data_IF_308134105572
#
_entry.id   IF_308134105572
#
_cell.length_a   1.000
_cell.length_b   1.000
_cell.length_c   1.000
_cell.angle_alpha   90.00
_cell.angle_beta   90.00
_cell.angle_gamma   90.00
#
_symmetry.space_group_name_H-M   'P 1'
#
loop_
_entity.id
_entity.type
_entity.pdbx_description
1 polymer ?
#
# COMPACT_ATOMS: atom_id res chain seq x y z
N UNK A 1 2.07 69.46 5.07
CA UNK A 1 1.11 68.51 6.42
C UNK A 1 1.59 67.15 5.53
N UNK A 2 1.40 66.31 6.16
CA UNK A 2 1.29 64.98 5.68
C UNK A 2 1.69 64.11 4.22
N UNK A 3 2.81 63.18 3.92
CA UNK A 3 3.02 62.39 3.34
C UNK A 3 2.12 61.11 3.33
N UNK A 4 2.05 60.73 1.78
CA UNK A 4 1.63 59.01 1.80
C UNK A 4 2.19 58.67 0.51
N UNK A 5 3.34 57.55 0.95
CA UNK A 5 4.00 56.72 0.19
C UNK A 5 3.18 55.64 -0.28
N UNK A 6 3.58 55.38 -1.75
CA UNK A 6 1.99 54.00 -2.06
C UNK A 6 3.59 52.99 -1.90
N UNK A 7 3.38 52.44 -1.24
CA UNK A 7 4.30 50.63 -1.34
C UNK A 7 3.05 50.06 -1.69
N UNK A 8 3.86 49.00 -2.74
CA UNK A 8 2.89 47.89 -3.43
C UNK A 8 3.64 46.99 -2.61
N UNK A 9 2.82 46.22 -2.27
CA UNK A 9 2.92 44.65 -1.78
C UNK A 9 2.78 43.80 -2.44
N UNK A 10 4.05 43.07 -2.52
CA UNK A 10 4.52 41.84 -3.68
C UNK A 10 3.51 41.10 -2.51
N UNK A 11 2.62 40.40 -3.00
CA UNK A 11 1.81 38.69 -2.56
C UNK A 11 2.73 37.92 -2.71
N UNK A 12 3.87 37.42 -1.97
CA UNK A 12 4.24 36.20 -1.57
C UNK A 12 2.98 35.08 -1.61
N UNK A 13 2.64 34.60 -2.57
CA UNK A 13 1.96 33.27 -2.25
C UNK A 13 2.44 32.27 -2.18
N UNK A 14 3.02 32.35 -0.87
CA UNK A 14 2.89 30.84 0.19
C UNK A 14 2.30 29.99 -0.74
N UNK A 15 2.73 29.23 -1.74
CA UNK A 15 2.11 27.60 -2.13
C UNK A 15 2.10 26.83 -0.67
N UNK A 16 1.31 27.15 0.21
CA UNK A 16 1.01 26.39 1.33
C UNK A 16 0.63 24.86 0.75
N UNK A 17 0.77 23.63 -0.24
CA UNK A 17 0.13 22.67 -0.15
C UNK A 17 -0.36 22.26 0.94
N UNK A 18 -1.57 21.89 0.76
CA UNK A 18 -2.21 21.33 1.61
C UNK A 18 -1.73 20.00 1.98
N UNK A 19 -1.72 19.47 3.31
CA UNK A 19 -0.83 18.63 3.64
C UNK A 19 -1.85 17.54 3.66
N UNK A 20 -1.94 16.27 3.14
CA UNK A 20 -2.36 15.50 3.01
C UNK A 20 -3.44 15.15 4.20
N UNK A 21 -5.03 15.75 4.30
CA UNK A 21 -5.45 15.50 5.67
C UNK A 21 -5.59 13.75 6.28
N UNK A 22 -5.21 13.26 7.02
CA UNK A 22 -5.58 12.08 7.71
C UNK A 22 -6.67 11.62 7.29
N UNK A 23 -7.07 10.76 6.76
CA UNK A 23 -8.76 10.47 6.81
C UNK A 23 -9.07 8.87 8.08
N UNK A 24 -9.99 8.46 7.89
CA UNK A 24 -10.67 7.91 9.21
C UNK A 24 -9.38 6.73 9.62
N UNK A 25 -8.47 6.14 8.35
CA UNK A 25 -7.35 5.36 9.08
C UNK A 25 -5.91 6.84 8.64
N UNK A 26 -5.33 7.02 9.96
CA UNK A 26 -4.25 7.90 9.83
C UNK A 26 -3.38 7.40 8.96
N UNK A 27 -2.91 8.07 7.85
CA UNK A 27 -1.73 7.97 7.29
C UNK A 27 -0.13 8.16 7.87
N UNK A 28 0.52 6.82 8.32
CA UNK A 28 1.40 7.29 9.58
C UNK A 28 2.61 6.76 8.50
N UNK A 29 3.92 7.92 8.50
CA UNK A 29 5.26 7.97 8.15
C UNK A 29 5.61 7.04 8.72
N UNK A 30 5.55 5.96 8.78
CA UNK A 30 6.17 4.75 9.67
C UNK A 30 7.88 5.02 9.10
N UNK A 31 8.54 5.50 10.01
CA UNK A 31 10.05 5.12 10.08
C UNK A 31 10.01 3.62 10.15
N UNK A 32 10.07 2.81 9.61
CA UNK A 32 9.98 1.19 9.55
C UNK A 32 11.66 1.58 8.26
N UNK A 33 12.45 1.97 9.30
CA UNK A 33 13.78 1.44 8.78
C UNK A 33 14.17 -0.17 8.52
N UNK A 34 13.75 -0.09 7.05
CA UNK A 34 14.18 -1.18 5.98
C UNK A 34 14.72 -0.46 4.97
N UNK A 35 16.12 -0.48 5.39
CA UNK A 35 17.21 -0.03 3.84
C UNK A 35 17.07 -1.19 2.68
N UNK A 36 16.16 -1.07 1.72
CA UNK A 36 16.71 -1.84 0.04
C UNK A 36 15.58 -2.05 -0.65
N UNK A 37 14.81 -0.67 -0.98
CA UNK A 37 13.89 -2.01 -2.22
C UNK A 37 14.64 -0.51 -3.51
N UNK A 38 15.36 -1.53 -4.24
CA UNK A 38 15.67 -1.63 -5.60
C UNK A 38 14.62 -2.10 -6.59
N UNK A 39 15.20 -1.66 -8.27
CA UNK A 39 13.83 -2.49 -8.71
C UNK A 39 14.23 -3.86 -9.09
N UNK A 40 12.91 -4.51 -8.76
CA UNK A 40 12.62 -5.98 -8.63
C UNK A 40 13.03 -6.32 -10.31
N UNK A 41 14.57 -6.80 -11.20
CA UNK A 41 13.97 -8.40 -11.96
C UNK A 41 15.43 -9.41 -11.77
N UNK A 42 15.93 -9.97 -10.75
CA UNK A 42 16.99 -11.16 -10.56
C UNK A 42 16.41 -11.79 -9.33
N UNK A 43 16.60 -12.63 -9.11
CA UNK A 43 16.64 -13.75 -8.36
C UNK A 43 17.77 -14.35 -7.48
N UNK A 44 18.10 -13.31 -6.10
CA UNK A 44 18.55 -13.88 -5.11
C UNK A 44 18.21 -13.48 -3.50
N UNK A 45 18.05 -14.09 -2.59
CA UNK A 45 17.95 -13.62 -1.70
C UNK A 45 19.66 -13.53 -0.89
N UNK A 46 20.06 -12.68 -0.58
CA UNK A 46 21.01 -12.70 0.42
C UNK A 46 20.34 -11.94 1.58
N UNK A 47 20.39 -12.98 2.96
CA UNK A 47 20.35 -13.05 4.19
C UNK A 47 19.02 -11.78 4.74
N UNK A 48 18.42 -12.61 5.55
CA UNK A 48 17.11 -11.64 6.31
C UNK A 48 16.69 -10.80 5.50
N UNK A 49 16.57 -10.25 4.14
CA UNK A 49 15.52 -9.31 3.37
C UNK A 49 13.45 -9.47 3.96
N UNK A 50 12.97 -8.32 4.37
CA UNK A 50 12.14 -7.78 4.80
C UNK A 50 10.87 -8.49 3.71
N UNK A 51 10.12 -9.46 3.14
CA UNK A 51 9.15 -9.49 2.49
C UNK A 51 8.43 -8.13 1.36
N UNK A 52 8.87 -7.91 0.03
CA UNK A 52 8.85 -6.46 -0.56
C UNK A 52 8.61 -7.20 -1.80
N UNK A 53 7.49 -6.09 -2.24
CA UNK A 53 7.09 -6.46 -3.84
C UNK A 53 6.31 -5.18 -4.33
N UNK A 54 6.14 -5.38 -5.63
CA UNK A 54 4.67 -4.40 -6.06
C UNK A 54 3.37 -5.79 -6.04
N UNK A 55 2.19 -4.18 -6.56
CA UNK A 55 1.05 -5.05 -6.67
C UNK A 55 1.06 -3.97 -8.10
N UNK A 56 0.55 -4.87 -8.90
CA UNK A 56 0.39 -4.41 -10.72
C UNK A 56 -0.96 -4.96 -11.11
N UNK A 57 -1.31 -4.29 -12.40
CA UNK A 57 -2.43 -4.53 -13.06
C UNK A 57 -2.27 -6.45 -13.53
N UNK A 58 -3.61 -6.60 -13.35
CA UNK A 58 -3.44 -8.38 -13.50
C UNK A 58 -4.06 -8.37 -15.05
N UNK A 59 -3.68 -8.86 -15.60
CA UNK A 59 -4.18 -9.34 -16.97
C UNK A 59 -5.61 -9.91 -17.02
N UNK A 60 -5.34 -10.74 -15.84
CA UNK A 60 -6.95 -11.35 -15.60
C UNK A 60 -7.47 -11.03 -14.04
N UNK A 61 -8.20 -10.08 -13.58
CA UNK A 61 -8.88 -9.96 -12.46
C UNK A 61 -10.58 -10.57 -12.32
N UNK A 62 -10.69 -10.99 -11.56
CA UNK A 62 -11.76 -11.87 -11.29
C UNK A 62 -12.69 -10.68 -10.45
N UNK A 63 -13.84 -10.59 -11.03
CA UNK A 63 -14.48 -9.85 -9.73
C UNK A 63 -15.50 -10.20 -9.39
N UNK A 64 -16.00 -10.22 -7.88
CA UNK A 64 -17.25 -10.61 -7.44
C UNK A 64 -18.40 -9.63 -7.37
N UNK A 65 -19.70 -10.36 -6.85
CA UNK A 65 -20.38 -9.24 -6.77
C UNK A 65 -20.20 -8.24 -5.94
N UNK A 66 -20.71 -6.75 -6.50
CA UNK A 66 -20.02 -5.85 -5.79
C UNK A 66 -18.73 -5.09 -5.76
N UNK A 67 -17.77 -5.76 -6.13
CA UNK A 67 -16.66 -5.41 -6.44
C UNK A 67 -16.75 -3.89 -7.50
N UNK A 68 -15.65 -3.21 -6.97
CA UNK A 68 -14.97 -1.82 -7.64
C UNK A 68 -14.86 -2.16 -8.95
N UNK A 69 -15.38 -2.05 -10.44
CA UNK A 69 -14.90 -2.84 -11.36
C UNK A 69 -14.33 -1.10 -11.70
N UNK A 70 -12.99 -1.43 -12.98
CA UNK A 70 -12.25 -0.17 -13.76
C UNK A 70 -11.13 -0.29 -13.35
N UNK A 71 -10.16 0.41 -14.02
CA UNK A 71 -8.78 0.23 -14.15
C UNK A 71 -8.05 0.08 -12.76
N UNK A 72 -6.95 0.04 -12.79
CA UNK A 72 -5.95 -0.52 -11.53
C UNK A 72 -5.68 1.21 -10.60
N UNK A 73 -5.78 2.33 -11.20
CA UNK A 73 -5.82 3.35 -10.48
C UNK A 73 -7.59 3.33 -9.91
N UNK A 74 -8.62 3.14 -10.55
CA UNK A 74 -9.75 3.90 -9.87
C UNK A 74 -9.58 2.38 -8.68
N UNK A 75 -9.34 0.97 -8.98
CA UNK A 75 -9.78 0.33 -7.55
C UNK A 75 -8.48 0.43 -6.60
N UNK A 76 -7.07 0.93 -7.08
CA UNK A 76 -6.47 1.39 -5.72
C UNK A 76 -6.91 2.46 -5.17
N UNK A 77 -7.65 3.40 -5.95
CA UNK A 77 -8.06 5.06 -5.55
C UNK A 77 -9.64 4.21 -4.25
N UNK A 78 -10.18 3.18 -4.84
CA UNK A 78 -11.40 2.51 -3.86
C UNK A 78 -10.90 2.24 -2.75
N UNK A 79 -9.82 0.75 -2.73
CA UNK A 79 -8.87 0.79 -1.72
C UNK A 79 -8.63 1.76 -0.89
N UNK A 80 -7.90 3.11 -1.12
CA UNK A 80 -7.30 4.23 -0.36
C UNK A 80 -8.80 4.72 0.49
N UNK A 81 -9.78 4.61 0.02
CA UNK A 81 -10.95 5.13 0.53
C UNK A 81 -11.43 5.07 2.37
N UNK A 82 -10.49 4.24 2.87
CA UNK A 82 -10.44 4.56 4.52
C UNK A 82 -9.46 5.39 5.08
N UNK A 83 -8.51 5.81 4.44
CA UNK A 83 -7.24 6.49 4.56
C UNK A 83 -7.32 8.12 4.11
N UNK A 84 -7.62 8.13 2.70
CA UNK A 84 -7.84 9.32 1.78
C UNK A 84 -9.08 9.97 0.76
N UNK A 85 -9.36 10.47 0.69
CA UNK A 85 -10.74 10.79 -0.34
C UNK A 85 -10.10 10.96 -1.63
N UNK A 86 -10.86 9.70 -2.45
CA UNK A 86 -10.43 9.75 -3.89
C UNK A 86 -9.67 10.48 -4.68
N UNK A 87 -10.11 12.08 -4.76
CA UNK A 87 -10.15 13.16 -5.81
C UNK A 87 -8.99 14.36 -5.06
N UNK A 88 -8.38 13.63 -3.70
CA UNK A 88 -6.98 14.05 -3.20
C UNK A 88 -5.92 12.59 -3.67
N UNK A 89 -6.36 11.99 -4.47
CA UNK A 89 -5.17 11.19 -4.94
C UNK A 89 -4.92 11.31 -6.07
N UNK A 90 -3.68 11.64 -6.52
CA UNK A 90 -3.57 11.33 -8.19
C UNK A 90 -3.53 10.62 -9.12
N UNK A 91 -2.43 10.54 -10.11
CA UNK A 91 -2.52 9.71 -10.94
C UNK A 91 -1.33 8.24 -10.13
N UNK A 92 -2.25 7.36 -10.82
CA UNK A 92 -1.17 5.86 -9.83
C UNK A 92 -1.15 5.30 -11.70
N UNK A 93 0.24 5.14 -11.55
CA UNK A 93 1.16 3.94 -12.81
C UNK A 93 0.49 2.49 -12.35
N UNK A 94 -0.18 1.69 -13.29
CA UNK A 94 -0.50 0.10 -13.24
C UNK A 94 0.77 -0.34 -13.07
N UNK A 95 1.85 0.07 -13.48
CA UNK A 95 3.49 -0.24 -13.43
C UNK A 95 4.28 0.06 -12.77
N UNK A 96 4.84 -0.35 -11.40
CA UNK A 96 6.20 0.47 -10.82
C UNK A 96 7.60 1.37 -11.54
N UNK A 97 7.28 2.17 -12.65
CA UNK A 97 8.17 2.48 -14.10
C UNK A 97 8.26 3.07 -13.88
N UNK A 98 6.96 4.26 -13.10
CA UNK A 98 7.43 6.08 -13.23
C UNK A 98 7.62 6.71 -12.07
N UNK A 99 7.72 5.89 -10.97
CA UNK A 99 7.70 6.94 -9.44
C UNK A 99 6.58 6.98 -9.13
N UNK A 100 5.62 6.44 -9.85
CA UNK A 100 3.83 5.95 -8.86
C UNK A 100 3.59 4.52 -9.17
N UNK A 101 3.08 4.18 -8.27
CA UNK A 101 2.61 2.82 -8.49
C UNK A 101 2.14 2.32 -6.76
N UNK A 102 1.97 1.05 -6.94
CA UNK A 102 1.79 0.07 -5.22
C UNK A 102 2.75 -0.67 -4.90
N UNK A 103 3.46 -0.82 -3.54
CA UNK A 103 4.24 -1.60 -3.29
C UNK A 103 3.59 -1.79 -1.72
N UNK A 104 4.41 -3.12 -1.28
CA UNK A 104 3.96 -3.54 0.05
C UNK A 104 5.37 -3.68 -0.05
N UNK A 105 5.45 -3.67 1.82
CA UNK A 105 6.57 -4.28 2.55
C UNK A 105 5.99 -4.81 3.80
N UNK A 106 6.68 -5.72 4.50
CA UNK A 106 6.77 -6.85 5.69
C UNK A 106 7.47 -7.31 6.16
N UNK A 107 6.81 -8.08 7.02
CA UNK A 107 7.48 -9.35 7.87
C UNK A 107 6.27 -10.26 7.85
N UNK A 108 6.22 -11.81 7.23
CA UNK A 108 5.69 -12.81 7.68
C UNK A 108 6.03 -13.76 8.08
N UNK A 109 5.62 -14.12 9.56
CA UNK A 109 6.10 -14.89 10.12
C UNK A 109 5.18 -16.03 9.93
N UNK A 110 5.67 -17.32 10.33
CA UNK A 110 4.95 -18.91 10.02
C UNK A 110 5.76 -19.77 11.00
N UNK A 111 4.29 -20.51 11.52
CA UNK A 111 4.83 -21.50 12.19
C UNK A 111 5.30 -22.50 11.42
N UNK A 112 5.66 -24.02 12.00
CA UNK A 112 5.99 -25.30 11.12
C UNK A 112 4.95 -25.60 10.41
N UNK A 113 3.81 -25.26 11.11
CA UNK A 113 2.50 -26.10 10.45
C UNK A 113 2.40 -24.94 9.34
N UNK A 114 2.83 -23.86 8.98
CA UNK A 114 2.24 -23.35 7.85
C UNK A 114 1.61 -22.10 8.21
N UNK A 115 0.98 -22.14 9.78
CA UNK A 115 0.22 -20.98 9.88
C UNK A 115 0.66 -19.88 10.65
N UNK A 116 0.53 -18.53 10.10
CA UNK A 116 0.73 -17.28 9.88
C UNK A 116 0.91 -17.02 11.49
N UNK A 117 1.88 -16.80 11.94
CA UNK A 117 1.87 -16.21 13.43
C UNK A 117 1.61 -14.56 13.44
N UNK A 118 0.65 -13.89 13.70
CA UNK A 118 0.02 -12.75 13.62
C UNK A 118 1.31 -11.69 14.33
N UNK A 119 0.73 -12.44 15.98
CA UNK A 119 1.71 -11.50 16.57
C UNK A 119 3.36 -11.00 16.05
N UNK A 120 3.89 -11.80 15.78
CA UNK A 120 5.60 -11.52 14.94
C UNK A 120 4.97 -10.97 13.71
N UNK A 121 3.98 -10.57 12.97
CA UNK A 121 4.38 -9.81 11.38
C UNK A 121 3.74 -9.49 10.99
N UNK A 122 4.04 -8.27 10.36
CA UNK A 122 3.83 -6.94 9.85
C UNK A 122 3.70 -6.39 8.54
N UNK A 123 2.72 -6.07 8.10
CA UNK A 123 2.83 -5.82 6.21
C UNK A 123 2.23 -3.61 6.46
N UNK A 124 2.83 -3.48 5.60
CA UNK A 124 2.80 -2.01 4.85
C UNK A 124 2.63 -1.78 3.52
N UNK A 125 1.76 -1.23 3.15
CA UNK A 125 1.27 -0.91 1.75
C UNK A 125 1.32 0.58 1.84
N UNK A 126 2.19 0.76 0.68
CA UNK A 126 2.41 2.06 0.28
C UNK A 126 2.31 2.16 -1.17
N UNK A 127 1.13 3.66 -1.12
CA UNK A 127 0.55 4.00 -2.40
C UNK A 127 1.42 5.20 -3.25
N UNK A 128 2.21 5.47 -3.97
CA UNK A 128 2.53 6.57 -4.76
C UNK A 128 2.53 7.30 -5.86
N UNK A 129 1.34 8.44 -5.69
CA UNK A 129 0.72 8.55 -6.72
C UNK A 129 1.30 9.84 -7.10
N UNK A 130 0.82 10.88 -8.14
CA UNK A 130 1.61 11.71 -9.10
C UNK A 130 2.16 12.80 -7.77
N UNK A 131 0.84 13.02 -7.35
CA UNK A 131 1.08 14.19 -6.28
C UNK A 131 2.19 14.00 -5.15
N UNK A 132 2.75 12.71 -4.93
CA UNK A 132 3.39 12.50 -3.73
C UNK A 132 5.05 12.66 -4.81
N UNK A 133 4.83 12.35 -5.92
CA UNK A 133 6.03 12.27 -6.95
C UNK A 133 6.71 14.04 -7.65
N UNK A 134 5.35 14.80 -7.48
CA UNK A 134 5.08 16.23 -7.68
C UNK A 134 5.98 16.76 -6.54
N UNK A 135 5.49 16.68 -5.17
CA UNK A 135 5.74 16.87 -3.89
C UNK A 135 7.10 16.95 -3.88
N UNK A 136 7.60 15.65 -3.70
CA UNK A 136 8.92 15.57 -3.60
C UNK A 136 9.96 16.35 -4.14
N UNK A 137 9.62 17.10 -5.21
CA UNK A 137 10.56 18.06 -5.86
C UNK A 137 10.51 19.27 -4.85
N UNK A 138 9.76 20.03 -4.28
CA UNK A 138 9.69 20.90 -3.27
C UNK A 138 9.81 20.35 -2.05
N UNK A 139 9.06 19.15 -1.50
CA UNK A 139 9.56 18.97 0.03
C UNK A 139 9.80 17.50 -0.38
N UNK A 140 11.46 17.27 -0.04
CA UNK A 140 12.39 16.28 0.25
C UNK A 140 11.75 14.96 1.39
N UNK A 141 10.66 15.11 2.36
CA UNK A 141 10.37 14.87 3.42
C UNK A 141 8.74 14.35 3.35
N UNK A 142 8.49 14.44 1.73
CA UNK A 142 6.97 14.05 1.32
C UNK A 142 7.02 12.10 1.60
N UNK A 143 6.22 11.97 2.10
CA UNK A 143 5.44 10.78 2.24
C UNK A 143 4.33 9.59 1.61
N UNK A 144 4.39 8.23 1.06
CA UNK A 144 3.39 7.53 0.37
C UNK A 144 2.04 7.79 1.25
N UNK A 145 0.97 7.77 0.55
CA UNK A 145 0.05 6.91 1.31
C UNK A 145 -0.29 5.35 1.84
N UNK A 146 0.51 5.04 3.49
CA UNK A 146 0.44 4.31 3.44
C UNK A 146 -0.68 3.46 4.49
N UNK A 147 -1.45 2.28 4.47
CA UNK A 147 -1.76 1.39 4.83
C UNK A 147 -1.01 0.31 5.49
N UNK A 148 -0.87 0.77 7.25
CA UNK A 148 -0.07 -0.14 7.77
C UNK A 148 -0.93 -0.96 8.77
N UNK A 149 -0.54 -2.61 8.78
CA UNK A 149 -0.61 -3.72 9.68
C UNK A 149 0.13 -4.05 10.80
N UNK A 150 0.43 -3.74 11.73
CA UNK A 150 0.94 -3.84 12.91
C UNK A 150 -0.06 -4.85 13.78
N UNK A 151 0.72 -5.66 14.33
CA UNK A 151 -0.13 -6.74 15.95
C UNK A 151 0.04 -5.90 16.76
N UNK A 152 0.52 -4.60 17.32
CA UNK A 152 0.59 -3.84 18.20
C UNK A 152 -0.84 -2.57 18.01
N UNK A 153 -1.43 -2.56 16.63
CA UNK A 153 -2.15 -1.30 16.45
C UNK A 153 -3.58 -2.28 17.06
N UNK A 154 -4.63 -1.28 17.92
CA UNK A 154 -5.58 -1.73 18.22
C UNK A 154 -6.70 -1.98 16.99
N UNK A 155 -6.87 -3.41 17.34
CA UNK A 155 -7.82 -4.14 16.25
C UNK A 155 -7.13 -5.23 15.22
N UNK A 156 -5.91 -4.86 15.11
CA UNK A 156 -5.08 -5.59 14.23
C UNK A 156 -5.01 -6.45 14.17
N UNK A 157 -5.92 -7.44 13.14
CA UNK A 157 -5.03 -9.24 12.98
C UNK A 157 -4.73 -9.41 11.76
N UNK A 158 -3.75 -10.35 11.64
CA UNK A 158 -2.23 -10.62 10.51
C UNK A 158 -2.69 -12.06 10.94
N UNK A 159 -3.54 -12.69 10.03
CA UNK A 159 -3.75 -14.36 9.77
C UNK A 159 -3.00 -15.07 8.36
N UNK A 160 -3.22 -15.98 7.96
CA UNK A 160 -2.86 -16.90 6.76
C UNK A 160 -2.53 -18.27 7.03
N UNK A 161 -2.52 -18.87 5.96
CA UNK A 161 -2.33 -19.93 5.83
C UNK A 161 -1.20 -20.13 4.42
N UNK A 162 0.14 -21.35 4.64
CA UNK A 162 1.09 -21.46 3.54
C UNK A 162 1.11 -23.34 3.45
N UNK A 163 0.09 -23.69 2.67
CA UNK A 163 0.39 -25.30 2.11
C UNK A 163 1.59 -25.22 1.51
N UNK A 164 2.37 -26.22 1.68
CA UNK A 164 3.77 -26.32 1.40
C UNK A 164 3.61 -27.72 0.23
N UNK A 165 2.70 -28.30 0.31
CA UNK A 165 1.91 -29.70 -0.29
C UNK A 165 1.28 -29.21 -1.40
N UNK A 166 0.22 -28.29 -1.18
CA UNK A 166 -0.79 -27.65 -2.35
C UNK A 166 0.11 -26.62 -3.09
N UNK A 167 0.78 -25.97 -2.44
CA UNK A 167 1.53 -24.61 -3.25
C UNK A 167 0.25 -23.31 -2.71
N UNK A 168 -0.32 -23.50 -2.31
CA UNK A 168 -1.45 -22.82 -1.89
C UNK A 168 -1.42 -21.94 -0.26
N UNK A 169 -1.24 -20.41 -0.84
CA UNK A 169 -1.22 -19.60 0.52
C UNK A 169 -1.87 -18.67 0.52
N UNK A 170 -1.99 -18.11 1.81
CA UNK A 170 -3.25 -16.28 1.88
C UNK A 170 -2.74 -16.08 2.97
N UNK A 171 -2.67 -14.75 3.02
CA UNK A 171 -2.16 -13.59 4.17
C UNK A 171 -3.31 -12.86 4.17
N UNK A 172 -4.24 -12.95 5.15
CA UNK A 172 -5.34 -12.16 5.82
C UNK A 172 -4.57 -10.85 6.75
N UNK A 173 -5.27 -9.89 6.41
CA UNK A 173 -4.61 -8.54 6.91
C UNK A 173 -5.76 -7.37 7.90
N UNK A 174 -6.50 -7.74 8.87
CA UNK A 174 -7.33 -6.77 9.45
C UNK A 174 -7.36 -5.80 9.97
N UNK A 175 -8.37 -5.20 10.59
CA UNK A 175 -8.19 -3.69 11.19
C UNK A 175 -9.23 -3.08 11.56
N UNK A 176 -9.35 -1.90 12.51
CA UNK A 176 -11.12 -1.64 12.67
C UNK A 176 -11.86 -0.68 11.39
N UNK A 177 -10.75 -0.85 10.08
CA UNK A 177 -11.27 -0.20 8.99
C UNK A 177 -11.46 -1.26 7.65
N UNK A 178 -11.10 -2.17 7.70
CA UNK A 178 -11.43 -3.28 6.39
C UNK A 178 -10.95 -4.23 6.89
N UNK A 179 -10.14 -5.40 5.40
CA UNK A 179 -9.66 -6.36 5.45
C UNK A 179 -8.71 -6.10 3.54
N UNK A 180 -7.61 -6.51 3.89
CA UNK A 180 -6.86 -6.82 2.82
C UNK A 180 -6.30 -8.31 3.00
N UNK A 181 -6.25 -9.17 1.25
CA UNK A 181 -6.07 -10.25 1.67
C UNK A 181 -5.19 -10.78 0.35
N UNK A 182 -4.07 -11.30 0.84
CA UNK A 182 -3.01 -12.02 -0.59
C UNK A 182 -3.22 -13.09 -0.24
N UNK A 183 -4.19 -13.21 -1.84
CA UNK A 183 -4.67 -14.85 -2.06
C UNK A 183 -3.61 -15.40 -3.25
N UNK A 184 -2.38 -16.43 -2.93
CA UNK A 184 -1.79 -16.71 -4.34
C UNK A 184 -1.12 -18.26 -3.85
N UNK A 185 -0.44 -18.79 -5.01
CA UNK A 185 0.89 -20.11 -5.46
C UNK A 185 1.90 -19.49 -4.78
N UNK A 186 2.91 -20.47 -3.89
CA UNK A 186 4.17 -20.96 -3.62
C UNK A 186 4.52 -21.84 -4.76
N UNK A 187 5.82 -21.56 -5.75
CA UNK A 187 6.47 -22.30 -6.62
C UNK A 187 7.81 -22.59 -6.10
N UNK A 188 8.63 -22.90 -6.94
CA UNK A 188 9.70 -23.04 -6.71
C UNK A 188 10.71 -21.66 -6.33
N UNK A 189 10.16 -20.82 -6.59
CA UNK A 189 11.01 -19.48 -6.88
C UNK A 189 10.29 -18.48 -6.68
N UNK A 190 9.06 -18.63 -6.48
CA UNK A 190 7.85 -17.41 -6.56
C UNK A 190 6.58 -17.79 -5.66
N UNK A 191 6.40 -16.91 -4.59
CA UNK A 191 4.74 -16.61 -4.03
C UNK A 191 4.53 -15.35 -5.04
N UNK A 192 3.34 -15.90 -5.55
CA UNK A 192 2.48 -14.99 -6.50
C UNK A 192 1.16 -15.26 -6.52
N UNK A 193 -0.09 -14.12 -6.85
CA UNK A 193 -1.22 -14.29 -6.99
C UNK A 193 -1.77 -12.78 -6.85
N UNK A 194 -3.29 -12.59 -5.86
CA UNK A 194 -3.76 -11.43 -6.48
C UNK A 194 -3.88 -10.55 -4.74
N UNK A 195 -4.42 -8.94 -4.64
CA UNK A 195 -4.38 -9.04 -3.67
C UNK A 195 -5.78 -8.05 -3.62
N UNK A 196 -6.62 -8.65 -2.87
CA UNK A 196 -8.21 -7.77 -2.45
C UNK A 196 -8.23 -7.09 -1.47
N UNK A 197 -9.37 -6.46 -1.33
CA UNK A 197 -9.87 -5.71 -0.43
C UNK A 197 -11.37 -5.45 0.26
N UNK A 198 -11.42 -5.31 1.51
CA UNK A 198 -12.78 -4.89 1.57
C UNK A 198 -12.66 -3.79 2.45
N UNK A 199 -13.62 -2.45 2.17
CA UNK A 199 -13.67 -1.55 3.43
C UNK A 199 -14.23 -1.49 4.09
N UNK A 200 -14.68 -1.32 5.41
CA UNK A 200 -15.60 -1.29 6.26
C UNK A 200 -16.33 0.44 6.56
N UNK A 201 -15.37 0.62 6.34
CA UNK A 201 -15.75 2.46 6.25
C UNK A 201 -15.06 3.69 5.46
N UNK A 202 -15.83 4.56 5.03
CA UNK A 202 -14.88 5.14 4.06
C UNK A 202 -14.92 6.84 4.49
N UNK A 203 -14.14 7.31 4.36
CA UNK A 203 -13.50 9.26 4.22
C UNK A 203 -14.77 9.82 3.34
N UNK A 204 -15.39 8.99 2.03
CA UNK A 204 -16.25 9.68 1.37
C UNK A 204 -16.87 8.84 0.71
N UNK A 205 -17.99 8.75 1.05
CA UNK A 205 -19.31 7.50 0.25
C UNK A 205 -19.61 6.28 1.16
N UNK A 206 -20.05 5.23 0.37
CA UNK A 206 -19.79 4.09 0.90
C UNK A 206 -18.91 3.41 1.16
N UNK A 207 -18.74 2.45 1.85
CA UNK A 207 -17.52 1.23 1.68
C UNK A 207 -17.59 0.69 0.43
N UNK A 208 -16.06 -0.10 0.22
CA UNK A 208 -15.90 -0.28 -1.08
C UNK A 208 -15.29 -1.72 -0.98
N UNK A 209 -15.25 -2.54 -1.64
CA UNK A 209 -13.98 -4.04 -2.22
C UNK A 209 -14.04 -4.06 -3.03
N UNK A 210 -13.11 -4.64 -3.61
CA UNK A 210 -12.82 -5.65 -4.88
C UNK A 210 -10.99 -6.09 -4.66
N UNK A 211 -10.33 -5.56 -6.07
CA UNK A 211 -9.79 -6.26 -6.23
C UNK A 211 -8.63 -5.39 -6.72
N UNK A 212 -7.08 -5.20 -6.16
CA UNK A 212 -6.20 -4.08 -6.12
C UNK A 212 -5.72 -4.82 -7.48
N UNK A 213 -5.03 -5.60 -7.44
CA UNK A 213 -4.28 -6.21 -8.82
C UNK A 213 -3.50 -7.27 -8.02
N UNK A 214 -2.46 -7.83 -8.81
CA UNK A 214 -1.35 -9.43 -8.96
C UNK A 214 -0.45 -8.94 -8.56
N UNK A 215 0.63 -9.84 -7.72
CA UNK A 215 1.78 -9.88 -7.31
C UNK A 215 2.53 -10.76 -7.58
N UNK A 216 4.06 -10.60 -7.82
CA UNK A 216 4.91 -11.61 -7.58
C UNK A 216 6.26 -11.49 -6.86
N UNK A 217 6.52 -12.55 -5.62
CA UNK A 217 7.82 -12.45 -4.79
C UNK A 217 8.38 -13.12 -5.08
N UNK A 218 9.71 -13.22 -4.59
CA UNK A 218 10.85 -14.48 -4.63
C UNK A 218 10.35 -15.16 -3.00
N UNK A 219 10.04 -16.36 -3.23
CA UNK A 219 9.71 -17.29 -2.66
C UNK A 219 10.83 -17.07 -0.90
N UNK A 220 11.85 -16.55 -0.89
CA UNK A 220 13.47 -16.84 -0.27
C UNK A 220 12.54 -15.49 0.39
N UNK A 221 11.85 -14.40 0.04
CA UNK A 221 11.62 -12.95 0.65
C UNK A 221 10.67 -13.69 1.82
N UNK A 222 9.59 -14.47 1.60
CA UNK A 222 8.75 -15.02 2.18
C UNK A 222 8.93 -15.93 3.44
N UNK A 223 9.80 -16.92 3.11
CA UNK A 223 10.49 -18.18 4.09
C UNK A 223 11.52 -17.61 5.04
N UNK A 224 11.87 -16.72 6.15
CA UNK A 224 12.61 -16.60 6.77
C UNK A 224 12.51 -17.65 7.60
#
# INVERSE_FOLDING_TARGET
MKKISLLLLTLLAFACSPKKETGVRANTAGAAGITGVGPVVTSVCAQAAAMGGAIVDAAQIKYEPNDVMGTFEDRTKAFLTTTIAPERVGYINPQIIAGTGVSFKGVIKLEASGNVVGAQSKLTIEVRDSEYTRNLIYNRDEVPITVEFLSTNPGTVISGQFNAQTGIASINLKDNYGEVRFDGRIDAQNFSGTVTFINSVSVSGAPMRGTIGSFSIPRCALLQ
#
